data_IF_223405647688
#
_entry.id   IF_223405647688
#
_cell.length_a   1.000
_cell.length_b   1.000
_cell.length_c   1.000
_cell.angle_alpha   90.00
_cell.angle_beta   90.00
_cell.angle_gamma   90.00
#
_symmetry.space_group_name_H-M   'P 1'
#
loop_
_entity.id
_entity.type
_entity.pdbx_description
1 polymer ?
#
# COMPACT_ATOMS: atom_id res chain seq x y z
N UNK A 1 -13.31 17.20 51.67
CA UNK A 1 -14.60 17.06 50.62
C UNK A 1 -14.53 17.32 49.29
N UNK A 2 -15.50 16.57 48.59
CA UNK A 2 -15.22 15.79 47.43
C UNK A 2 -14.84 16.87 46.25
N UNK A 3 -14.03 16.47 45.60
CA UNK A 3 -13.91 16.73 44.15
C UNK A 3 -14.66 15.93 43.18
N UNK A 4 -15.28 16.66 42.38
CA UNK A 4 -16.85 15.99 41.41
C UNK A 4 -16.47 14.70 40.63
N UNK A 5 -17.00 14.17 40.71
CA UNK A 5 -16.79 12.68 39.32
C UNK A 5 -17.41 13.52 38.43
N UNK A 6 -17.04 13.85 37.22
CA UNK A 6 -18.33 14.10 36.04
C UNK A 6 -18.55 12.15 35.46
N UNK A 7 -19.71 11.98 35.17
CA UNK A 7 -19.51 10.66 35.15
C UNK A 7 -19.63 10.32 33.93
N UNK A 8 -19.14 9.40 33.26
CA UNK A 8 -18.37 8.99 32.29
C UNK A 8 -19.10 8.60 30.78
N UNK A 9 -20.70 8.68 30.69
CA UNK A 9 -21.01 8.92 29.31
C UNK A 9 -20.81 10.94 28.96
N UNK A 10 -20.23 11.90 30.03
CA UNK A 10 -20.03 12.57 29.14
C UNK A 10 -18.37 12.76 28.46
N UNK A 11 -17.88 11.98 28.62
CA UNK A 11 -16.46 11.69 28.50
C UNK A 11 -16.70 10.78 26.84
N UNK A 12 -17.40 10.44 26.97
CA UNK A 12 -18.03 8.95 25.55
C UNK A 12 -18.52 10.23 24.56
N UNK A 13 -19.13 11.24 24.68
CA UNK A 13 -19.71 12.43 24.13
C UNK A 13 -19.11 13.09 23.63
N UNK A 14 -17.99 13.29 24.23
CA UNK A 14 -17.02 14.91 23.60
C UNK A 14 -15.97 13.46 22.71
N UNK A 15 -16.02 12.52 23.12
CA UNK A 15 -15.13 11.58 21.84
C UNK A 15 -15.93 10.99 20.45
N UNK A 16 -16.93 11.23 20.71
CA UNK A 16 -17.35 10.71 19.83
C UNK A 16 -17.55 12.35 18.88
N UNK A 17 -18.00 13.54 19.62
CA UNK A 17 -18.14 14.35 18.67
C UNK A 17 -16.92 14.83 18.29
N UNK A 18 -15.94 14.19 18.74
CA UNK A 18 -14.36 15.16 18.25
C UNK A 18 -14.10 13.89 16.84
N UNK A 19 -15.14 13.23 16.90
CA UNK A 19 -14.48 12.09 15.22
C UNK A 19 -15.45 12.67 14.43
N UNK A 20 -16.77 13.10 14.68
CA UNK A 20 -17.81 13.80 13.80
C UNK A 20 -17.25 14.99 13.21
N UNK A 21 -16.37 15.69 14.09
CA UNK A 21 -15.55 17.13 13.44
C UNK A 21 -14.32 16.48 12.75
N UNK A 22 -13.96 15.67 13.12
CA UNK A 22 -13.03 15.29 12.34
C UNK A 22 -13.28 14.89 10.74
N UNK A 23 -14.66 14.01 10.38
CA UNK A 23 -15.13 14.24 9.23
C UNK A 23 -15.84 14.57 8.35
N UNK A 24 -16.39 15.49 9.05
CA UNK A 24 -17.40 17.01 8.65
C UNK A 24 -16.01 18.17 7.58
N UNK A 25 -14.77 18.17 8.31
CA UNK A 25 -14.22 19.01 7.89
C UNK A 25 -13.04 18.72 6.80
N UNK A 26 -13.36 17.17 6.59
CA UNK A 26 -12.59 16.43 4.86
C UNK A 26 -13.91 16.42 4.09
N UNK A 27 -14.88 16.83 4.09
CA UNK A 27 -16.37 16.97 3.30
C UNK A 27 -16.12 18.19 2.31
N UNK A 28 -15.55 19.04 2.52
CA UNK A 28 -15.57 20.13 2.05
C UNK A 28 -14.85 19.70 0.42
N UNK A 29 -15.55 20.40 -0.55
CA UNK A 29 -14.88 19.96 -1.89
C UNK A 29 -14.38 21.57 -2.26
N UNK A 30 -12.56 21.44 -1.87
CA UNK A 30 -12.32 22.61 -2.49
C UNK A 30 -12.38 22.91 -4.65
N UNK A 31 -13.44 23.72 -4.56
CA UNK A 31 -13.57 24.39 -6.19
C UNK A 31 -12.13 25.39 -6.22
N UNK A 32 -11.19 24.58 -7.26
CA UNK A 32 -9.99 25.02 -7.65
C UNK A 32 -10.29 26.28 -9.02
N UNK A 33 -11.11 27.26 -8.84
CA UNK A 33 -10.42 28.44 -9.86
C UNK A 33 -9.53 28.67 -10.56
N UNK A 34 -9.11 27.87 -11.91
CA UNK A 34 -7.84 28.41 -12.93
C UNK A 34 -8.78 29.37 -13.16
N UNK A 35 -7.65 30.73 -12.90
CA UNK A 35 -7.66 31.93 -13.52
C UNK A 35 -6.70 31.66 -14.49
N UNK A 36 -7.35 31.97 -15.87
CA UNK A 36 -6.54 32.49 -16.85
C UNK A 36 -6.42 33.58 -17.41
N UNK A 37 -4.88 33.97 -17.40
CA UNK A 37 -4.90 35.54 -18.12
C UNK A 37 -4.31 35.23 -19.29
N UNK A 38 -4.28 35.99 -20.11
CA UNK A 38 -3.94 35.86 -21.68
C UNK A 38 -2.79 36.49 -21.91
N UNK A 39 -2.00 36.21 -23.15
CA UNK A 39 -1.70 36.92 -24.35
C UNK A 39 -0.62 36.36 -25.18
N UNK A 40 -1.12 36.36 -26.14
CA UNK A 40 -0.45 36.53 -27.55
C UNK A 40 0.59 35.61 -28.00
N UNK A 41 0.73 35.41 -28.94
CA UNK A 41 0.72 35.96 -31.08
C UNK A 41 0.29 34.78 -31.83
N UNK A 42 -1.06 35.11 -32.40
CA UNK A 42 -0.72 35.45 -34.25
C UNK A 42 -0.53 34.68 -35.22
N UNK A 43 -1.81 34.36 -36.60
CA UNK A 43 -1.73 33.63 -37.50
C UNK A 43 -2.94 33.49 -37.85
N UNK A 44 -3.20 34.51 -38.22
CA UNK A 44 -4.10 35.07 -39.87
C UNK A 44 -5.27 34.19 -40.24
N UNK A 45 -6.39 34.51 -40.67
CA UNK A 45 -7.57 34.08 -41.08
C UNK A 45 -7.37 34.13 -42.69
N UNK A 46 -8.21 33.14 -44.08
CA UNK A 46 -9.93 32.87 -44.07
C UNK A 46 -10.14 32.13 -44.64
N UNK A 47 -10.68 31.45 -45.48
CA UNK A 47 -12.26 31.70 -45.24
C UNK A 47 -13.18 30.81 -46.08
N UNK A 48 -14.62 30.68 -46.29
CA UNK A 48 -15.11 30.65 -47.21
C UNK A 48 -16.34 29.01 -47.44
N UNK A 49 -17.33 28.62 -46.88
CA UNK A 49 -18.41 28.56 -47.84
C UNK A 49 -18.71 27.18 -47.86
N UNK A 50 -19.96 26.76 -47.66
CA UNK A 50 -21.35 26.16 -47.93
C UNK A 50 -20.99 25.00 -48.49
N UNK A 51 -22.14 24.36 -48.56
CA UNK A 51 -22.69 23.30 -49.36
C UNK A 51 -22.25 21.31 -49.12
N UNK A 52 -22.49 19.84 -49.21
CA UNK A 52 -24.41 19.96 -49.98
C UNK A 52 -24.44 18.71 -49.25
N UNK A 53 -25.55 17.90 -48.95
CA UNK A 53 -25.77 16.41 -49.12
C UNK A 53 -25.52 16.09 -50.58
N UNK A 54 -25.62 14.62 -50.78
CA UNK A 54 -26.23 13.77 -51.55
C UNK A 54 -27.48 12.92 -51.05
N UNK A 55 -28.72 12.53 -51.28
CA UNK A 55 -29.55 11.82 -51.76
C UNK A 55 -29.14 10.88 -52.37
N UNK A 56 -29.12 9.75 -52.72
CA UNK A 56 -29.64 8.77 -54.09
C UNK A 56 -30.71 7.50 -52.94
N UNK A 57 -31.58 6.80 -54.61
CA UNK A 57 -32.58 6.32 -53.98
C UNK A 57 -32.68 4.61 -54.21
N UNK A 58 -33.66 4.13 -53.97
CA UNK A 58 -34.52 3.21 -54.27
C UNK A 58 -33.96 1.57 -54.79
N UNK A 59 -34.30 0.78 -54.52
CA UNK A 59 -34.76 -0.87 -55.06
C UNK A 59 -34.95 -2.13 -53.85
N UNK A 60 -36.22 -2.24 -53.80
CA UNK A 60 -37.18 -3.33 -53.17
C UNK A 60 -36.80 -4.94 -53.97
N UNK A 61 -37.29 -5.91 -52.66
CA UNK A 61 -37.79 -6.87 -53.31
C UNK A 61 -37.56 -8.16 -52.24
N UNK A 62 -38.41 -8.33 -51.26
CA UNK A 62 -39.50 -9.44 -51.18
C UNK A 62 -38.97 -10.58 -50.65
N UNK A 63 -39.69 -11.51 -49.81
CA UNK A 63 -39.86 -13.26 -49.47
C UNK A 63 -38.98 -13.73 -48.42
N UNK A 64 -39.19 -14.07 -47.37
CA UNK A 64 -40.44 -15.00 -46.62
C UNK A 64 -40.20 -14.86 -44.92
N UNK A 65 -41.63 -15.60 -44.96
CA UNK A 65 -41.87 -15.88 -43.57
C UNK A 65 -41.94 -16.84 -43.50
N UNK A 66 -41.26 -17.41 -42.35
CA UNK A 66 -41.75 -19.18 -41.30
C UNK A 66 -40.95 -19.42 -40.65
N UNK A 67 -41.20 -19.62 -38.90
CA UNK A 67 -42.17 -19.36 -38.57
C UNK A 67 -42.08 -19.69 -36.95
N UNK A 68 -42.96 -19.79 -35.96
CA UNK A 68 -42.57 -20.89 -34.70
C UNK A 68 -42.05 -20.42 -33.43
N UNK A 69 -43.04 -19.59 -32.32
CA UNK A 69 -43.16 -19.71 -31.39
C UNK A 69 -41.95 -19.18 -29.97
N UNK A 70 -42.22 -18.56 -29.36
CA UNK A 70 -41.75 -17.65 -28.35
C UNK A 70 -41.61 -18.60 -27.14
N UNK A 71 -39.91 -18.02 -25.99
CA UNK A 71 -40.26 -18.09 -25.01
C UNK A 71 -38.79 -18.11 -24.46
N UNK A 72 -38.47 -17.48 -22.98
CA UNK A 72 -37.29 -17.53 -22.21
C UNK A 72 -36.94 -15.86 -22.82
N UNK A 73 -37.58 -15.03 -21.91
CA UNK A 73 -36.17 -13.99 -21.50
C UNK A 73 -35.39 -14.42 -20.71
N UNK A 74 -33.79 -14.58 -20.68
CA UNK A 74 -33.03 -14.63 -20.38
C UNK A 74 -31.91 -13.05 -20.15
N UNK A 75 -31.69 -12.86 -18.83
CA UNK A 75 -31.04 -11.66 -18.94
C UNK A 75 -29.65 -11.27 -19.32
N UNK A 76 -29.81 -10.07 -19.97
CA UNK A 76 -28.42 -9.35 -20.36
C UNK A 76 -27.24 -9.71 -20.10
N UNK A 77 -26.71 -10.78 -20.48
CA UNK A 77 -24.84 -10.90 -20.06
C UNK A 77 -24.66 -9.61 -20.68
N UNK A 78 -23.25 -9.02 -20.42
CA UNK A 78 -23.07 -7.89 -21.12
C UNK A 78 -21.43 -8.60 -22.13
N UNK A 79 -22.05 -8.19 -23.53
CA UNK A 79 -20.99 -9.11 -24.47
C UNK A 79 -19.59 -9.49 -24.20
N UNK A 80 -19.11 -10.55 -24.66
CA UNK A 80 -17.78 -10.64 -24.81
C UNK A 80 -17.19 -9.69 -26.21
N UNK A 81 -16.27 -8.67 -25.26
CA UNK A 81 -15.13 -7.98 -26.43
C UNK A 81 -13.86 -8.88 -26.55
N UNK A 82 -13.81 -10.16 -27.31
CA UNK A 82 -12.80 -10.57 -27.83
C UNK A 82 -11.70 -9.38 -28.46
N UNK A 83 -10.96 -9.17 -27.07
CA UNK A 83 -9.43 -8.78 -27.41
C UNK A 83 -8.80 -9.81 -27.53
N UNK A 84 -7.69 -9.43 -28.71
CA UNK A 84 -6.57 -10.69 -28.94
C UNK A 84 -5.65 -10.65 -27.71
N UNK A 85 -5.09 -11.60 -26.87
CA UNK A 85 -4.08 -11.58 -25.91
C UNK A 85 -2.95 -10.68 -27.18
N UNK A 86 -3.32 -9.26 -27.05
CA UNK A 86 -1.59 -9.23 -26.89
C UNK A 86 -1.15 -9.22 -25.95
N UNK A 87 0.12 -9.77 -25.72
CA UNK A 87 1.10 -10.18 -25.05
C UNK A 87 1.90 -8.88 -24.03
N UNK A 88 0.97 -7.62 -24.00
CA UNK A 88 1.12 -6.59 -23.31
C UNK A 88 0.36 -7.03 -21.64
N UNK A 89 1.42 -7.94 -21.14
CA UNK A 89 1.44 -8.90 -19.71
C UNK A 89 1.28 -6.94 -18.89
N UNK A 90 0.00 -6.58 -18.32
CA UNK A 90 -0.42 -5.59 -17.46
C UNK A 90 1.16 -5.43 -16.32
N UNK A 91 1.98 -4.10 -16.15
CA UNK A 91 2.77 -4.33 -15.20
C UNK A 91 2.48 -4.64 -13.72
N UNK A 92 1.60 -3.99 -13.99
CA UNK A 92 0.54 -4.29 -11.99
C UNK A 92 -0.71 -4.55 -12.54
N UNK A 93 -0.99 -4.87 -11.17
CA UNK A 93 -2.40 -6.24 -11.11
C UNK A 93 -3.31 -5.47 -9.94
N UNK A 94 -4.76 -4.88 -9.91
CA UNK A 94 -5.23 -4.27 -8.71
C UNK A 94 -5.57 -5.16 -7.55
N UNK A 95 -6.23 -4.22 -6.32
CA UNK A 95 -6.72 -4.82 -5.47
C UNK A 95 -7.20 -5.74 -5.82
N UNK A 96 -8.76 -5.23 -6.06
CA UNK A 96 -10.06 -6.73 -6.50
C UNK A 96 -9.44 -7.35 -7.28
N UNK A 97 -8.48 -7.04 -8.57
CA UNK A 97 -8.51 -8.41 -9.40
C UNK A 97 -7.29 -9.65 -8.36
N UNK A 98 -6.57 -8.91 -7.43
CA UNK A 98 -5.95 -9.89 -6.23
C UNK A 98 -7.26 -10.71 -5.58
N UNK A 99 -8.05 -10.18 -5.16
CA UNK A 99 -9.31 -10.27 -4.34
C UNK A 99 -10.05 -11.47 -4.65
N UNK A 100 -10.42 -10.99 -6.47
CA UNK A 100 -11.06 -11.88 -6.86
C UNK A 100 -10.32 -13.15 -7.44
N UNK A 101 -9.41 -13.31 -6.64
CA UNK A 101 -8.46 -14.76 -7.15
C UNK A 101 -7.71 -14.62 -8.44
N UNK A 102 -7.90 -13.40 -9.14
CA UNK A 102 -7.16 -13.15 -10.42
C UNK A 102 -5.34 -13.35 -10.46
N UNK A 103 -4.94 -13.12 -9.50
CA UNK A 103 -3.54 -13.05 -9.52
C UNK A 103 -3.05 -14.74 -9.91
N UNK A 104 -1.89 -14.94 -11.04
CA UNK A 104 -1.47 -16.01 -11.82
C UNK A 104 -0.33 -15.65 -11.86
N UNK A 105 0.67 -16.55 -10.73
CA UNK A 105 1.90 -16.54 -10.83
C UNK A 105 3.01 -17.11 -12.23
N UNK A 106 4.00 -16.32 -12.42
CA UNK A 106 4.46 -16.77 -13.62
C UNK A 106 5.14 -18.48 -13.19
N UNK A 107 5.29 -19.34 -14.10
CA UNK A 107 5.87 -20.49 -13.62
C UNK A 107 7.56 -20.71 -14.15
N UNK A 108 7.70 -19.32 -14.38
CA UNK A 108 9.63 -19.51 -14.96
C UNK A 108 9.99 -18.69 -13.92
N UNK A 109 9.52 -17.70 -12.80
CA UNK A 109 10.08 -17.19 -11.86
C UNK A 109 10.38 -18.60 -10.49
N UNK A 110 11.92 -18.80 -10.63
CA UNK A 110 12.45 -19.35 -9.53
C UNK A 110 12.79 -18.68 -8.43
N UNK A 111 12.72 -19.25 -7.46
CA UNK A 111 13.13 -19.18 -5.84
C UNK A 111 14.84 -17.92 -5.83
N UNK A 112 15.03 -17.11 -6.04
CA UNK A 112 16.51 -16.44 -5.93
C UNK A 112 17.44 -17.29 -4.83
N UNK A 113 18.16 -17.58 -5.75
CA UNK A 113 19.15 -18.90 -5.34
C UNK A 113 19.98 -18.48 -3.83
N UNK A 114 20.45 -17.40 -3.54
CA UNK A 114 21.27 -17.54 -2.47
C UNK A 114 20.51 -15.81 -1.38
N UNK A 115 20.63 -15.88 -0.19
CA UNK A 115 20.46 -15.25 0.62
C UNK A 115 20.84 -13.53 0.36
N UNK A 116 22.02 -13.17 -0.06
CA UNK A 116 22.64 -12.34 -0.35
C UNK A 116 21.58 -11.34 -1.66
N UNK A 117 21.15 -12.11 -2.86
CA UNK A 117 20.00 -11.88 -3.90
C UNK A 117 18.83 -11.50 -3.24
N UNK A 118 18.01 -11.98 -2.42
CA UNK A 118 16.91 -11.89 -1.62
C UNK A 118 17.09 -10.74 -0.89
N UNK A 119 18.69 -10.82 -0.13
CA UNK A 119 18.49 -9.10 0.81
C UNK A 119 18.34 -8.13 0.05
N UNK A 120 19.29 -8.30 -1.08
CA UNK A 120 18.84 -6.84 -2.34
C UNK A 120 17.72 -7.06 -2.97
N UNK A 121 17.27 -7.85 -3.74
CA UNK A 121 15.43 -7.55 -3.75
C UNK A 121 14.82 -7.13 -2.80
N UNK A 122 14.44 -7.80 -1.52
CA UNK A 122 14.01 -7.06 -0.32
C UNK A 122 14.35 -5.90 0.39
N UNK A 123 15.72 -5.72 0.28
CA UNK A 123 15.98 -4.51 0.78
C UNK A 123 14.80 -3.32 1.76
N UNK A 124 14.50 -3.43 0.72
CA UNK A 124 13.10 -1.66 1.51
C UNK A 124 11.90 -2.50 1.35
N UNK A 125 11.25 -4.09 1.22
CA UNK A 125 10.41 -4.64 1.44
C UNK A 125 9.95 -4.77 2.95
N UNK A 126 8.79 -4.44 3.47
CA UNK A 126 8.42 -4.83 4.76
C UNK A 126 7.99 -6.15 4.95
N UNK A 127 8.35 -6.78 5.96
CA UNK A 127 7.25 -8.00 6.20
C UNK A 127 6.96 -8.26 7.35
N UNK A 128 6.02 -9.14 7.87
CA UNK A 128 5.83 -9.64 9.09
C UNK A 128 5.86 -11.12 8.87
N UNK A 129 6.60 -12.15 9.90
CA UNK A 129 6.83 -13.44 10.09
C UNK A 129 7.37 -14.07 9.13
N UNK A 130 7.88 -13.47 8.30
CA UNK A 130 9.01 -13.55 7.34
C UNK A 130 7.99 -13.92 5.55
N UNK A 131 6.79 -13.06 5.78
CA UNK A 131 5.76 -12.89 4.78
C UNK A 131 6.36 -11.39 3.99
N UNK A 132 6.56 -10.89 2.86
CA UNK A 132 6.76 -9.91 2.35
C UNK A 132 5.25 -9.02 2.12
N UNK A 133 5.23 -8.22 2.52
CA UNK A 133 3.94 -6.53 2.79
C UNK A 133 4.68 -5.92 1.65
N UNK A 134 3.50 -5.24 0.57
CA UNK A 134 3.48 -5.02 -0.48
C UNK A 134 2.14 -4.22 -0.28
N UNK A 135 2.49 -2.67 -1.01
CA UNK A 135 1.11 -1.35 -0.83
C UNK A 135 1.01 -1.14 -2.20
N UNK A 136 -0.13 -0.97 -2.76
CA UNK A 136 -0.55 -0.62 -3.74
C UNK A 136 0.34 0.69 -4.18
N UNK A 137 1.03 0.75 -5.43
CA UNK A 137 1.18 2.06 -6.35
C UNK A 137 -0.01 3.17 -6.58
N UNK A 138 0.43 3.67 -7.78
CA UNK A 138 -0.45 4.62 -8.70
C UNK A 138 -1.65 3.72 -9.36
N UNK A 139 -0.46 2.86 -9.95
CA UNK A 139 -1.51 1.79 -11.07
C UNK A 139 -2.02 0.30 -10.74
N UNK A 140 -1.58 0.11 -9.21
CA UNK A 140 -1.79 -0.96 -8.46
C UNK A 140 -0.47 -1.56 -8.16
N UNK A 141 -0.57 -3.12 -7.53
CA UNK A 141 0.25 -3.86 -7.01
C UNK A 141 1.43 -4.16 -8.14
N UNK A 142 2.90 -4.28 -8.49
CA UNK A 142 3.96 -4.69 -9.04
C UNK A 142 3.75 -5.88 -9.18
N UNK A 143 3.47 -6.66 -10.40
CA UNK A 143 3.24 -7.95 -10.84
C UNK A 143 4.41 -8.69 -10.75
N UNK A 144 5.67 -7.97 -10.90
CA UNK A 144 6.69 -8.50 -10.79
C UNK A 144 7.85 -8.84 -9.55
N UNK A 145 7.16 -7.78 -8.71
CA UNK A 145 7.60 -8.08 -6.95
C UNK A 145 6.47 -9.23 -6.17
N UNK A 146 5.33 -9.20 -6.38
CA UNK A 146 4.39 -10.27 -6.29
C UNK A 146 4.83 -11.52 -6.78
N UNK A 147 5.17 -11.58 -7.88
CA UNK A 147 5.46 -12.94 -8.33
C UNK A 147 7.08 -13.70 -7.85
N UNK A 148 7.78 -12.62 -7.86
CA UNK A 148 8.73 -12.99 -7.37
C UNK A 148 8.76 -13.50 -5.89
N UNK A 149 8.64 -12.73 -5.41
CA UNK A 149 7.74 -12.59 -3.93
C UNK A 149 7.22 -14.14 -3.20
N UNK A 150 5.93 -14.86 -4.10
CA UNK A 150 5.36 -15.73 -4.17
C UNK A 150 6.23 -17.04 -4.51
N UNK A 151 7.56 -16.91 -5.17
CA UNK A 151 8.29 -17.89 -5.63
C UNK A 151 9.68 -18.17 -4.71
N UNK A 152 9.92 -16.73 -3.76
CA UNK A 152 10.89 -16.86 -2.68
C UNK A 152 10.34 -17.19 -1.44
N UNK A 153 8.62 -17.13 -1.18
CA UNK A 153 8.33 -17.09 0.24
C UNK A 153 7.23 -18.00 0.52
N UNK A 154 6.46 -18.24 -0.84
CA UNK A 154 5.63 -18.85 -1.27
C UNK A 154 4.12 -18.22 -0.99
N UNK A 155 3.97 -17.14 -0.57
CA UNK A 155 3.08 -15.71 -0.34
C UNK A 155 3.76 -14.81 0.09
N UNK A 156 2.94 -13.70 -0.03
CA UNK A 156 2.84 -12.41 0.66
C UNK A 156 1.88 -11.55 1.12
N UNK A 157 1.55 -10.33 1.35
CA UNK A 157 0.67 -9.84 2.19
C UNK A 157 0.22 -8.62 0.84
N UNK A 158 -0.90 -7.83 0.89
CA UNK A 158 -0.97 -6.95 0.30
C UNK A 158 -1.76 -5.75 1.15
N UNK A 159 -1.07 -4.77 0.88
CA UNK A 159 -2.79 -3.45 1.60
C UNK A 159 -2.93 -2.71 0.49
N UNK A 160 -4.21 -2.63 -0.10
CA UNK A 160 -5.02 -1.67 -0.65
C UNK A 160 -4.82 -0.75 -0.03
N UNK A 161 -5.93 0.51 -0.03
CA UNK A 161 -6.56 2.06 -0.23
C UNK A 161 -6.46 1.45 1.34
N UNK A 162 -6.40 1.99 2.61
CA UNK A 162 -7.28 1.94 3.87
C UNK A 162 -8.25 2.83 3.82
N UNK A 163 -8.03 4.32 2.73
CA UNK A 163 -8.87 5.41 2.57
C UNK A 163 -9.99 4.65 2.25
N UNK A 164 -10.13 3.69 1.30
CA UNK A 164 -11.08 2.95 0.71
C UNK A 164 -12.53 2.07 1.57
N UNK A 165 -11.31 1.75 2.67
CA UNK A 165 -11.77 0.86 3.30
C UNK A 165 -11.46 -0.74 3.07
N UNK A 166 -10.14 -0.79 2.22
CA UNK A 166 -9.89 -2.00 1.52
C UNK A 166 -8.78 -2.59 2.66
N UNK A 167 -9.04 -3.92 3.17
CA UNK A 167 -8.07 -4.81 4.05
C UNK A 167 -7.29 -5.24 3.55
N UNK A 168 -6.18 -5.97 4.55
CA UNK A 168 -5.12 -6.68 3.94
C UNK A 168 -5.31 -7.65 3.49
N UNK A 169 -5.00 -8.71 2.18
CA UNK A 169 -4.99 -9.74 1.44
C UNK A 169 -3.97 -10.72 2.23
N UNK A 170 -4.29 -11.67 2.40
CA UNK A 170 -3.40 -13.04 2.44
C UNK A 170 -3.09 -13.73 0.86
N UNK A 171 -2.01 -13.77 0.18
CA UNK A 171 -1.87 -14.90 -1.14
C UNK A 171 -0.86 -15.89 -0.10
N UNK A 172 -1.43 -16.84 -0.77
CA UNK A 172 -0.42 -18.08 -0.22
C UNK A 172 -0.65 -19.20 -1.07
N UNK A 173 0.52 -20.20 -1.52
CA UNK A 173 0.54 -21.44 -2.39
C UNK A 173 -0.35 -22.27 -1.71
N UNK A 174 -1.34 -22.50 -2.70
CA UNK A 174 -2.33 -23.35 -2.78
C UNK A 174 -1.87 -25.20 -2.96
N UNK A 175 -2.86 -25.69 -2.89
CA UNK A 175 -2.39 -27.24 -3.94
C UNK A 175 -2.40 -27.14 -5.44
N UNK A 176 -1.61 -27.58 -5.81
CA UNK A 176 -0.89 -28.20 -7.07
C UNK A 176 -0.58 -26.30 -7.63
N UNK A 177 0.46 -25.54 -6.47
CA UNK A 177 0.70 -24.16 -6.96
C UNK A 177 -0.14 -23.29 -7.37
N UNK A 178 -1.79 -23.31 -7.01
CA UNK A 178 -2.58 -22.71 -7.35
C UNK A 178 -2.70 -21.61 -5.90
N UNK A 179 -2.34 -20.38 -5.81
CA UNK A 179 -2.69 -19.07 -5.30
C UNK A 179 -4.26 -19.43 -4.94
N UNK A 180 -4.10 -19.09 -2.85
CA UNK A 180 -5.26 -19.17 -2.67
C UNK A 180 -5.20 -17.73 -1.89
N UNK A 181 -6.38 -16.75 -2.22
CA UNK A 181 -6.18 -15.24 -1.35
C UNK A 181 -6.95 -15.65 -0.41
N UNK A 182 -7.16 -14.37 0.33
CA UNK A 182 -8.16 -14.54 1.60
C UNK A 182 -7.77 -13.11 2.70
N UNK A 183 -8.40 -12.62 3.20
CA UNK A 183 -8.38 -11.60 4.12
C UNK A 183 -7.27 -11.80 5.42
N UNK A 184 -6.20 -10.82 5.23
CA UNK A 184 -5.20 -11.19 6.25
C UNK A 184 -5.90 -11.20 7.93
N UNK A 185 -5.33 -11.69 8.81
CA UNK A 185 -5.58 -12.54 10.06
C UNK A 185 -5.09 -11.06 10.50
N UNK A 186 -6.35 -10.45 11.96
CA UNK A 186 -6.21 -9.03 12.72
C UNK A 186 -4.88 -8.56 12.93
N UNK A 187 -3.86 -9.51 12.29
CA UNK A 187 -2.52 -9.06 13.68
C UNK A 187 -1.70 -9.00 12.19
N UNK A 188 -1.82 -9.21 10.99
CA UNK A 188 -1.16 -8.74 9.79
C UNK A 188 -1.94 -8.09 8.88
N UNK A 189 -2.90 -7.56 9.17
CA UNK A 189 -4.12 -6.52 8.95
C UNK A 189 -3.56 -5.34 9.83
N UNK A 190 -3.21 -5.41 11.30
CA UNK A 190 -2.65 -3.82 12.06
C UNK A 190 -1.56 -3.66 12.01
N UNK A 191 -0.65 -4.73 11.77
CA UNK A 191 1.24 -4.69 11.14
C UNK A 191 1.26 -3.82 10.13
N UNK A 192 0.59 -4.21 8.91
CA UNK A 192 0.66 -3.81 7.37
C UNK A 192 -0.23 -2.49 7.58
N UNK A 193 -0.97 -1.75 8.17
CA UNK A 193 -1.69 -0.46 9.01
C UNK A 193 -0.18 0.26 9.90
N UNK A 194 0.11 -0.15 10.42
CA UNK A 194 1.38 0.09 11.30
C UNK A 194 2.61 1.07 10.39
N UNK A 195 2.64 -0.29 9.69
CA UNK A 195 3.83 0.21 8.68
C UNK A 195 3.66 0.86 7.53
N UNK A 196 2.47 1.21 7.03
CA UNK A 196 1.84 1.84 5.94
C UNK A 196 1.78 3.57 6.35
N UNK A 197 1.29 3.60 8.29
CA UNK A 197 0.84 4.92 8.76
C UNK A 197 2.37 4.71 8.37
N UNK A 198 3.32 4.57 9.37
CA UNK A 198 5.25 4.87 9.09
C UNK A 198 5.54 5.43 8.17
N UNK A 199 5.38 4.71 6.95
CA UNK A 199 5.96 5.57 5.94
C UNK A 199 5.42 6.53 5.28
N UNK A 200 4.30 6.67 5.51
CA UNK A 200 3.20 7.93 5.06
C UNK A 200 3.52 9.05 5.87
N UNK A 201 4.19 8.97 7.29
CA UNK A 201 4.73 10.05 8.07
C UNK A 201 6.13 10.36 8.25
N UNK A 202 6.88 9.29 8.25
CA UNK A 202 8.40 9.25 8.35
C UNK A 202 8.87 9.09 6.96
N UNK A 203 8.32 8.35 6.00
CA UNK A 203 9.33 8.15 4.85
C UNK A 203 9.28 6.42 4.94
N UNK A 204 9.98 5.88 3.48
CA UNK A 204 10.16 4.84 3.04
C UNK A 204 11.28 4.05 3.94
N UNK A 205 12.21 4.95 4.37
CA UNK A 205 13.37 4.27 5.14
C UNK A 205 13.12 4.19 6.41
N UNK A 206 12.47 4.68 6.88
CA UNK A 206 12.01 5.03 8.31
C UNK A 206 11.03 3.51 8.52
N UNK A 207 9.95 3.30 7.20
CA UNK A 207 9.08 2.02 7.45
C UNK A 207 10.18 0.84 7.30
N UNK A 208 11.00 0.98 6.35
CA UNK A 208 12.07 -0.43 6.07
C UNK A 208 13.02 -0.83 7.07
N UNK A 209 13.56 0.18 8.11
CA UNK A 209 14.03 0.33 9.02
C UNK A 209 13.17 -0.69 10.03
N UNK A 210 12.42 -0.42 10.10
CA UNK A 210 11.04 -0.74 11.59
C UNK A 210 10.69 -1.95 11.30
N UNK A 211 9.64 -2.06 10.03
CA UNK A 211 9.35 -3.26 9.92
C UNK A 211 10.10 -4.20 7.96
N UNK A 212 11.06 -3.85 7.79
CA UNK A 212 11.61 -4.62 6.99
C UNK A 212 12.06 -6.12 7.67
N UNK A 213 12.86 -6.48 6.92
CA UNK A 213 13.57 -7.70 6.53
C UNK A 213 14.74 -8.05 7.76
N UNK A 214 14.34 -8.69 8.94
CA UNK A 214 15.55 -8.73 9.66
C UNK A 214 16.37 -9.59 8.76
N UNK A 215 17.70 -9.42 8.49
CA UNK A 215 18.73 -10.78 8.41
C UNK A 215 19.24 -11.18 9.71
N UNK A 216 19.48 -12.56 9.36
CA UNK A 216 19.68 -13.54 10.76
C UNK A 216 21.26 -12.65 11.07
N UNK A 217 21.74 -12.66 12.51
CA UNK A 217 22.53 -11.85 13.22
C UNK A 217 23.95 -12.14 12.30
N UNK A 218 24.31 -11.58 11.64
CA UNK A 218 25.94 -11.68 10.96
C UNK A 218 26.85 -11.27 12.16
N UNK A 219 27.44 -13.24 12.52
CA UNK A 219 28.54 -13.25 13.61
C UNK A 219 27.53 -13.23 15.09
N UNK A 220 27.23 -14.59 15.77
CA UNK A 220 27.06 -14.99 16.94
C UNK A 220 28.46 -16.21 17.19
N UNK A 221 29.36 -15.20 18.02
CA UNK A 221 30.27 -15.89 18.73
C UNK A 221 30.75 -14.72 19.32
N UNK A 222 30.61 -14.50 20.80
CA UNK A 222 30.98 -13.20 21.35
C UNK A 222 30.55 -11.88 21.29
N UNK A 223 29.28 -11.69 21.28
CA UNK A 223 28.69 -10.14 21.26
C UNK A 223 28.77 -10.18 23.50
N UNK A 224 29.52 -9.24 23.89
CA UNK A 224 29.45 -8.73 25.42
C UNK A 224 27.81 -8.14 25.67
N UNK A 225 27.09 -8.58 26.48
CA UNK A 225 25.90 -7.74 26.84
C UNK A 225 26.03 -6.55 26.80
N UNK A 226 25.84 -6.05 25.62
CA UNK A 226 25.50 -4.46 25.26
C UNK A 226 24.32 -4.47 26.30
N UNK A 227 24.47 -2.81 26.68
CA UNK A 227 23.32 -2.22 27.80
C UNK A 227 22.87 -1.74 26.27
N UNK A 228 21.26 -2.28 26.45
CA UNK A 228 20.17 -1.45 25.62
C UNK A 228 19.62 -0.26 25.80
N UNK A 229 20.05 0.39 25.01
CA UNK A 229 19.55 1.99 25.11
C UNK A 229 17.89 2.07 25.43
N UNK A 230 18.05 2.74 26.91
CA UNK A 230 16.86 3.56 27.13
C UNK A 230 15.61 4.12 26.02
N UNK A 231 14.82 4.16 26.51
CA UNK A 231 14.18 5.12 24.97
C UNK A 231 14.30 6.47 25.26
N UNK A 232 14.36 7.09 26.82
CA UNK A 232 15.00 8.66 27.05
C UNK A 232 16.43 8.68 25.68
N UNK A 233 16.78 7.97 25.61
CA UNK A 233 18.35 7.77 24.84
C UNK A 233 18.03 8.17 23.70
N UNK A 234 16.85 6.88 23.17
CA UNK A 234 16.53 6.85 21.68
C UNK A 234 15.95 8.55 21.14
N UNK A 235 15.30 9.13 22.43
CA UNK A 235 14.46 10.56 22.05
C UNK A 235 15.77 11.58 21.91
N UNK A 236 16.51 11.46 22.79
CA UNK A 236 17.89 12.33 23.32
C UNK A 236 18.67 12.32 22.14
N UNK A 237 18.68 11.54 21.51
CA UNK A 237 19.60 11.41 20.14
C UNK A 237 19.75 11.52 18.98
N UNK A 238 20.78 11.58 18.04
CA UNK A 238 20.49 12.50 16.61
C UNK A 238 19.44 11.44 16.01
N UNK A 239 18.62 12.56 15.57
CA UNK A 239 17.53 11.84 14.45
C UNK A 239 18.32 11.38 13.09
N UNK A 240 18.10 10.36 12.46
CA UNK A 240 18.27 10.03 10.68
C UNK A 240 17.70 11.06 10.15
N UNK A 241 18.64 11.85 9.19
CA UNK A 241 18.24 12.57 8.43
C UNK A 241 17.17 12.26 7.41
N UNK A 242 16.87 12.53 7.02
CA UNK A 242 15.27 12.55 6.08
C UNK A 242 15.50 11.63 4.60
N UNK A 243 17.09 12.10 4.04
CA UNK A 243 17.28 11.24 2.71
C UNK A 243 18.09 10.39 3.00
N UNK A 244 18.13 9.63 4.42
CA UNK A 244 19.17 8.82 4.73
C UNK A 244 18.69 7.84 3.85
N UNK A 245 20.18 6.87 3.28
CA UNK A 245 19.85 5.73 2.43
C UNK A 245 19.05 4.44 3.67
N UNK A 246 18.22 3.59 3.26
CA UNK A 246 17.79 2.17 4.06
C UNK A 246 19.05 1.76 4.10
N UNK A 247 20.33 1.06 3.77
CA UNK A 247 21.36 0.69 3.94
C UNK A 247 22.41 1.12 5.28
N UNK A 248 21.77 2.44 5.14
CA UNK A 248 22.91 3.06 5.86
C UNK A 248 22.32 3.49 7.46
N UNK A 249 21.05 3.63 7.29
CA UNK A 249 19.86 3.73 8.64
C UNK A 249 19.93 2.00 9.20
N UNK A 250 19.77 1.36 8.05
CA UNK A 250 19.91 -0.18 9.25
C UNK A 250 21.19 -0.62 9.74
N UNK A 251 22.77 -0.04 8.89
CA UNK A 251 24.35 -0.28 9.76
C UNK A 251 23.81 0.37 10.78
N UNK A 252 23.66 1.64 11.21
CA UNK A 252 22.96 2.84 11.93
C UNK A 252 22.35 1.82 13.31
N UNK A 253 21.27 1.24 12.96
CA UNK A 253 20.46 0.22 14.35
C UNK A 253 21.21 -0.46 14.78
N UNK A 254 21.94 -1.54 13.74
CA UNK A 254 22.71 -2.69 14.02
C UNK A 254 23.92 -2.15 14.99
N UNK A 255 24.53 -0.61 14.99
CA UNK A 255 25.60 -0.05 15.38
C UNK A 255 25.26 0.26 16.74
N UNK A 256 24.37 0.78 16.74
CA UNK A 256 23.98 1.49 17.65
C UNK A 256 22.66 1.29 18.23
N UNK A 257 22.30 -0.01 18.01
CA UNK A 257 20.92 -0.58 19.15
C UNK A 257 20.14 -0.05 18.86
N UNK A 258 20.15 1.50 18.35
CA UNK A 258 18.45 2.06 18.36
C UNK A 258 18.77 3.61 17.37
N UNK A 259 17.59 3.52 16.42
CA UNK A 259 17.47 4.69 15.67
C UNK A 259 16.57 5.57 15.69
N UNK A 260 16.22 6.71 15.62
CA UNK A 260 15.02 7.71 15.46
C UNK A 260 14.78 8.35 14.35
N UNK A 261 13.75 8.67 14.00
CA UNK A 261 13.53 9.41 13.01
C UNK A 261 12.42 10.60 12.91
N UNK A 262 12.61 12.08 12.33
CA UNK A 262 11.49 12.85 12.65
C UNK A 262 10.62 12.85 11.44
N UNK A 263 9.01 13.34 11.81
CA UNK A 263 8.36 13.92 10.80
C UNK A 263 8.52 15.13 9.74
N UNK A 264 8.54 15.60 8.77
CA UNK A 264 9.30 16.84 8.24
C UNK A 264 8.44 17.80 8.53
N UNK A 265 6.81 17.44 9.64
CA UNK A 265 6.89 18.88 10.17
C UNK A 265 7.22 19.06 11.81
N UNK A 266 7.83 17.97 12.25
CA UNK A 266 8.86 18.19 13.41
C UNK A 266 7.85 17.46 14.68
N UNK A 267 6.70 17.45 14.56
CA UNK A 267 5.59 16.85 15.31
C UNK A 267 5.95 15.33 15.74
N UNK A 268 6.24 14.68 15.05
CA UNK A 268 6.51 12.96 15.48
C UNK A 268 7.52 12.50 15.76
N UNK A 269 8.05 11.60 16.24
CA UNK A 269 8.77 11.62 16.09
C UNK A 269 8.84 9.61 16.36
N UNK A 270 9.85 9.00 15.20
CA UNK A 270 9.54 7.35 15.73
C UNK A 270 11.09 6.86 15.95
N UNK A 271 10.89 5.92 16.66
CA UNK A 271 12.09 4.76 17.64
C UNK A 271 12.36 3.75 17.50
N UNK A 272 13.44 2.91 16.83
CA UNK A 272 13.30 1.65 16.63
C UNK A 272 14.24 1.15 17.43
N UNK A 273 14.39 0.37 18.25
CA UNK A 273 15.54 -0.59 19.40
C UNK A 273 15.54 -1.35 18.79
N UNK A 274 16.83 -1.92 18.61
CA UNK A 274 17.34 -3.48 18.19
C UNK A 274 17.87 -3.99 19.47
N UNK A 275 16.94 -5.27 19.97
CA UNK A 275 17.10 -6.04 21.12
C UNK A 275 18.43 -7.22 20.78
N UNK A 276 18.84 -7.50 21.69
CA UNK A 276 20.39 -8.52 21.60
C UNK A 276 19.57 -9.66 20.79
N UNK A 277 18.46 -10.45 20.94
CA UNK A 277 17.96 -11.20 20.01
C UNK A 277 17.58 -11.19 18.89
N UNK A 278 18.13 -9.68 18.07
CA UNK A 278 17.41 -9.50 16.68
C UNK A 278 16.62 -8.80 16.68
N UNK A 279 14.93 -9.11 17.73
CA UNK A 279 13.69 -8.48 17.69
C UNK A 279 13.78 -6.78 17.80
N UNK A 280 12.46 -6.12 16.95
CA UNK A 280 13.22 -4.69 16.61
C UNK A 280 11.19 -4.44 18.07
N UNK A 281 11.88 -2.90 18.53
CA UNK A 281 10.74 -2.33 19.41
C UNK A 281 10.74 -1.06 18.91
N UNK A 282 9.51 -0.71 18.69
CA UNK A 282 9.28 0.57 17.67
C UNK A 282 8.04 1.31 19.09
N UNK A 283 8.29 2.86 18.62
CA UNK A 283 7.34 3.70 19.74
C UNK A 283 7.01 4.84 18.40
N UNK A 284 5.74 5.25 18.70
CA UNK A 284 5.80 6.90 18.06
C UNK A 284 5.12 7.55 18.83
N UNK A 285 5.64 8.54 19.01
CA UNK A 285 5.35 9.75 19.68
C UNK A 285 4.51 10.90 18.97
N UNK A 286 3.75 11.55 19.65
CA UNK A 286 2.72 12.64 18.49
C UNK A 286 2.63 13.63 19.67
N UNK A 287 3.22 15.42 19.64
CA UNK A 287 2.98 16.01 20.17
C UNK A 287 3.93 15.63 21.64
N UNK A 288 4.84 15.26 21.75
CA UNK A 288 6.04 14.53 22.66
C UNK A 288 5.19 13.64 23.66
N UNK A 289 4.17 12.57 23.13
CA UNK A 289 3.56 11.37 23.75
C UNK A 289 3.57 10.67 22.66
N UNK A 290 4.14 9.62 23.51
CA UNK A 290 3.58 7.89 22.96
C UNK A 290 2.21 7.59 22.76
N UNK A 291 1.96 7.57 21.44
CA UNK A 291 0.86 6.72 21.31
C UNK A 291 0.85 5.56 20.60
N UNK A 292 1.68 4.92 20.55
CA UNK A 292 2.24 3.16 20.18
C UNK A 292 3.16 2.84 20.35
N UNK A 293 3.22 1.73 21.74
CA UNK A 293 3.77 0.54 21.83
C UNK A 293 3.21 -0.76 21.71
N UNK A 294 4.66 -1.32 20.88
CA UNK A 294 4.27 -2.54 20.19
C UNK A 294 5.63 -3.20 20.12
N UNK A 295 5.62 -4.69 20.57
CA UNK A 295 6.79 -5.81 21.07
C UNK A 295 6.30 -6.31 20.05
N UNK A 296 6.98 -7.16 19.23
CA UNK A 296 7.18 -8.18 18.25
C UNK A 296 8.12 -9.20 18.75
#
# INVERSE_FOLDING_TARGET
MHPYRLPALLSIFLLLASIALTHALASLPLKLERRVNPDHNSGTIPGNVAETLPEHAAGSTSGNVAGVLPEHVRGILPEHVAGTPSENVARTISYQAIEAGFFRPHTRWTPLVSNPMRALWYYRALFHKRVPIFFTGHDGFSKRELEQAYADFGGFHVLGRPELGEHTLTVVKGRYNIPLVRHATRSVHQHALNAYSTRSVFGDTAASVAFGYELPPTHSMMRSSVALPSWDAVWEGVHAPENMAVREAKRQLERDHHISFQSADGNNQLGVRLLNNGKKEIQWLIDTRPVFRQIY
#
